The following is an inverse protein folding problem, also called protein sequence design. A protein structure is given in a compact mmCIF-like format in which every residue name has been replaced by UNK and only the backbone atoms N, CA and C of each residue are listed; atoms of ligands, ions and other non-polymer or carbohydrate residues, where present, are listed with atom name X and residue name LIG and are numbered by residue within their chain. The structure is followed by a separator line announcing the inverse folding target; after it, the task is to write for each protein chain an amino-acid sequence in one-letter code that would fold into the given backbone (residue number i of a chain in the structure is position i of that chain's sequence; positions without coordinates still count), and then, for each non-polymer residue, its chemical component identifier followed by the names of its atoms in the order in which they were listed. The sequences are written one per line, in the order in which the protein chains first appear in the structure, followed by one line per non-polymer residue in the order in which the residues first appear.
data_IF_107233017326
#
_entry.id   IF_107233017326
#
_cell.length_a   1.000
_cell.length_b   1.000
_cell.length_c   1.000
_cell.angle_alpha   90.00
_cell.angle_beta   90.00
_cell.angle_gamma   90.00
#
_symmetry.space_group_name_H-M   'P 1'
#
loop_
_entity.id
_entity.type
_entity.pdbx_description
1 polymer ?
#
# COMPACT_ATOMS: atom_id res chain seq x y z
N UNK A 1 23.84 10.96 1.34
CA UNK A 1 23.51 10.35 1.52
C UNK A 1 22.56 10.72 1.45
N UNK A 2 22.46 10.24 1.41
CA UNK A 2 21.79 10.52 0.73
C UNK A 2 21.31 11.34 0.16
N UNK A 3 21.25 11.58 0.49
CA UNK A 3 20.88 12.15 -0.10
C UNK A 3 19.92 12.56 -0.59
N UNK A 4 20.70 12.67 -0.93
CA UNK A 4 20.40 13.22 -1.67
C UNK A 4 19.78 13.29 -1.91
N UNK A 5 19.63 12.70 -2.65
CA UNK A 5 18.82 12.66 -2.86
C UNK A 5 17.96 12.97 -3.12
N UNK A 6 17.90 13.60 -3.68
CA UNK A 6 17.49 13.75 -3.93
C UNK A 6 16.68 14.45 -4.25
N UNK A 7 16.71 14.70 -4.16
CA UNK A 7 16.83 14.79 -4.51
C UNK A 7 15.91 15.35 -5.38
N UNK A 8 15.44 15.38 -5.27
CA UNK A 8 14.47 15.54 -6.16
C UNK A 8 14.03 15.26 -6.98
N UNK A 9 14.15 14.89 -7.32
CA UNK A 9 13.78 14.58 -7.63
C UNK A 9 12.94 13.85 -7.43
N UNK A 10 13.22 13.79 -7.30
CA UNK A 10 12.45 13.08 -6.64
C UNK A 10 11.64 13.14 -6.26
N UNK A 11 11.22 13.55 -6.18
CA UNK A 11 10.42 13.93 -5.91
C UNK A 11 9.90 13.65 -6.55
N UNK A 12 9.38 14.38 -6.93
CA UNK A 12 7.96 14.14 -7.86
C UNK A 12 7.80 12.51 -7.93
N UNK A 13 6.89 12.26 -8.42
CA UNK A 13 6.48 11.03 -7.92
C UNK A 13 6.52 10.23 -7.14
N UNK A 14 6.67 10.62 -5.78
CA UNK A 14 7.28 9.78 -4.91
C UNK A 14 6.13 8.88 -4.45
N UNK A 15 4.85 8.86 -4.30
CA UNK A 15 4.12 8.44 -3.88
C UNK A 15 3.51 7.75 -4.87
N UNK A 16 3.28 7.10 -5.93
CA UNK A 16 2.39 6.49 -7.26
C UNK A 16 1.00 6.25 -6.06
N UNK A 17 0.26 6.59 -7.09
CA UNK A 17 -0.85 6.43 -6.85
C UNK A 17 -1.75 5.35 -7.65
N UNK A 18 -2.40 3.97 -6.99
CA UNK A 18 -2.93 3.17 -7.61
C UNK A 18 -4.53 3.06 -7.43
N UNK A 19 -5.30 2.36 -8.16
CA UNK A 19 -6.90 2.33 -8.45
C UNK A 19 -7.39 0.88 -7.27
N UNK A 20 -7.47 0.85 -6.70
CA UNK A 20 -8.13 -0.55 -6.15
C UNK A 20 -9.44 -0.59 -5.69
N UNK A 21 -9.77 -1.68 -5.87
CA UNK A 21 -11.32 -2.32 -5.17
C UNK A 21 -11.05 -2.33 -3.91
N UNK A 22 -12.24 -1.74 -3.04
CA UNK A 22 -12.84 -1.99 -1.75
C UNK A 22 -14.16 -2.11 -1.34
N UNK A 23 -14.45 -3.19 -1.35
CA UNK A 23 -16.04 -4.09 -1.34
C UNK A 23 -16.76 -3.55 -2.16
N UNK A 24 -15.74 -3.60 -3.67
CA UNK A 24 -16.72 -3.29 -4.83
C UNK A 24 -16.08 -2.03 -5.57
N UNK A 25 -16.13 -1.10 -4.89
CA UNK A 25 -15.76 0.31 -4.83
C UNK A 25 -14.58 0.35 -5.48
N UNK A 26 -14.21 1.72 -6.52
CA UNK A 26 -13.21 1.87 -6.98
C UNK A 26 -12.53 3.10 -5.49
N UNK A 27 -11.42 2.43 -5.24
CA UNK A 27 -10.46 3.96 -4.13
C UNK A 27 -9.46 3.94 -4.87
N UNK A 28 -8.64 5.47 -4.65
CA UNK A 28 -7.39 5.52 -5.23
C UNK A 28 -6.72 5.52 -4.03
N UNK A 29 -5.48 4.83 -3.96
CA UNK A 29 -4.02 4.98 -2.66
C UNK A 29 -3.49 5.04 -3.10
N UNK A 30 -2.85 6.12 -2.13
CA UNK A 30 -1.36 6.68 -2.34
C UNK A 30 -0.25 5.97 -1.21
N UNK A 31 0.39 4.78 -1.71
CA UNK A 31 1.46 4.29 -1.06
C UNK A 31 3.16 4.76 -1.67
N UNK A 32 4.06 4.72 -1.02
CA UNK A 32 5.31 4.40 -1.25
C UNK A 32 5.60 3.63 -1.88
N UNK A 33 6.56 3.68 -2.99
CA UNK A 33 6.73 2.54 -3.70
C UNK A 33 7.47 1.31 -3.22
N UNK A 34 8.29 1.69 -2.45
CA UNK A 34 8.62 0.13 -0.97
C UNK A 34 7.72 -0.31 -0.55
N UNK A 35 6.40 0.27 -0.20
CA UNK A 35 5.35 -0.58 0.06
C UNK A 35 4.47 -1.51 -0.89
N UNK A 36 4.25 -0.46 -1.78
CA UNK A 36 3.36 -1.14 -3.34
C UNK A 36 4.62 -2.76 -3.92
N UNK A 37 5.70 -2.40 -3.54
CA UNK A 37 6.82 -3.95 -4.18
C UNK A 37 6.49 -4.80 -2.99
N UNK A 38 6.37 -4.42 -1.64
CA UNK A 38 6.39 -5.43 -0.34
C UNK A 38 4.51 -6.09 -0.60
N UNK A 39 3.71 -5.19 -0.62
CA UNK A 39 2.62 -5.49 -0.96
C UNK A 39 2.12 -7.25 -2.54
N UNK A 40 3.23 -6.19 -3.34
CA UNK A 40 2.82 -7.18 -4.39
C UNK A 40 3.75 -8.49 -3.80
N UNK A 41 4.93 -8.55 -3.04
CA UNK A 41 5.77 -10.08 -2.67
C UNK A 41 4.70 -10.47 -1.53
N UNK A 42 3.69 -9.69 -1.05
CA UNK A 42 2.67 -10.70 0.11
C UNK A 42 1.83 -11.24 -0.72
N UNK A 43 1.15 -10.40 -1.77
CA UNK A 43 -0.20 -11.09 -2.40
C UNK A 43 0.49 -12.44 -2.88
N UNK A 44 1.68 -12.28 -3.57
CA UNK A 44 2.03 -13.54 -4.03
C UNK A 44 2.23 -14.83 -3.12
N UNK A 45 3.04 -14.22 -1.98
CA UNK A 45 2.84 -15.67 -1.39
C UNK A 45 1.96 -15.96 -0.19
N UNK A 46 0.71 -15.35 -0.22
CA UNK A 46 0.05 -16.00 0.39
C UNK A 46 -1.02 -16.34 -1.04
N UNK A 47 -0.94 -16.25 -1.92
CA UNK A 47 -1.79 -16.24 -3.22
C UNK A 47 -3.35 -15.88 -2.75
N UNK A 48 -3.78 -14.62 -2.61
CA UNK A 48 -4.77 -13.33 -2.45
C UNK A 48 -4.29 -12.93 -3.73
N UNK A 49 -5.83 -11.80 -3.53
CA UNK A 49 -5.95 -11.25 -4.61
C UNK A 49 -6.17 -9.59 -4.03
N UNK A 50 -5.40 -9.13 -4.56
CA UNK A 50 -5.74 -7.63 -4.23
C UNK A 50 -6.60 -6.99 -3.59
N UNK A 51 -7.83 -7.26 -4.51
CA UNK A 51 -9.05 -7.12 -4.02
C UNK A 51 -9.31 -8.04 -2.41
N UNK A 52 -8.69 -8.63 -2.49
CA UNK A 52 -9.23 -10.05 -1.37
C UNK A 52 -8.63 -8.81 0.05
N UNK A 53 -7.13 -8.50 -0.18
CA UNK A 53 -6.16 -7.74 0.70
C UNK A 53 -6.94 -6.76 1.35
N UNK A 54 -7.78 -5.76 -0.27
CA UNK A 54 -7.96 -4.43 0.38
C UNK A 54 -9.55 -4.46 1.38
N UNK A 55 -10.18 -5.84 1.21
CA UNK A 55 -11.15 -5.78 1.69
C UNK A 55 -11.04 -6.54 3.11
N UNK A 56 -10.09 -7.13 3.34
CA UNK A 56 -9.43 -7.06 4.70
C UNK A 56 -9.23 -6.03 5.43
N UNK A 57 -8.31 -5.43 4.69
CA UNK A 57 -7.70 -3.70 5.68
C UNK A 57 -9.46 -3.09 5.88
N UNK A 58 -10.28 -3.02 5.02
CA UNK A 58 -10.97 -2.09 5.11
C UNK A 58 -12.26 -2.61 6.16
N UNK A 59 -12.07 -4.23 6.83
CA UNK A 59 -12.56 -4.91 7.80
C UNK A 59 -12.02 -3.94 8.87
N UNK A 60 -10.43 -4.05 9.28
CA UNK A 60 -10.00 -4.08 10.09
C UNK A 60 -9.22 -2.30 10.39
N UNK A 61 -9.83 -1.59 9.77
CA UNK A 61 -9.37 -0.07 9.66
C UNK A 61 -9.93 0.76 11.08
N UNK A 62 -11.34 -0.23 10.80
CA UNK A 62 -11.63 0.90 11.97
C UNK A 62 -12.08 2.39 11.49
N UNK A 63 -11.35 2.89 12.84
CA UNK A 63 -11.34 4.54 12.78
C UNK A 63 -10.12 5.32 12.08
N UNK A 64 -9.03 4.08 11.78
CA UNK A 64 -8.04 4.68 10.94
C UNK A 64 -8.50 4.95 9.63
N UNK A 65 -7.46 5.56 8.97
CA UNK A 65 -7.26 5.36 7.54
C UNK A 65 -7.18 4.60 6.87
N UNK A 66 -7.85 4.11 5.58
CA UNK A 66 -7.36 2.90 4.55
C UNK A 66 -5.82 2.60 4.32
N UNK A 67 -5.15 4.17 4.00
CA UNK A 67 -3.94 4.00 3.23
C UNK A 67 -2.72 3.72 4.95
N UNK A 68 -3.12 4.24 6.05
CA UNK A 68 -2.12 3.70 7.25
C UNK A 68 -2.78 2.54 7.20
N UNK A 69 -3.57 1.86 7.39
CA UNK A 69 -4.09 0.07 7.73
C UNK A 69 -3.47 -0.38 6.81
N UNK A 70 -3.44 -0.09 5.50
CA UNK A 70 -2.94 -0.97 4.37
C UNK A 70 -0.89 -1.32 5.03
N UNK A 71 -0.34 0.14 5.18
CA UNK A 71 0.80 0.17 5.70
C UNK A 71 1.15 -0.51 6.71
N UNK A 72 0.30 -0.81 7.80
CA UNK A 72 0.65 -1.22 8.88
C UNK A 72 0.61 -2.97 8.44
N UNK A 73 -0.30 -3.42 7.91
CA UNK A 73 -0.77 -4.89 7.63
C UNK A 73 0.10 -5.28 6.62
N UNK A 74 1.03 -4.83 5.85
CA UNK A 74 2.17 -4.88 5.18
C UNK A 74 3.24 -5.31 5.94
N UNK A 75 3.77 -4.05 6.78
CA UNK A 75 4.74 -4.26 8.03
C UNK A 75 4.84 -5.28 8.68
N UNK A 76 3.22 -5.49 9.22
CA UNK A 76 3.45 -5.96 9.92
C UNK A 76 3.35 -7.80 9.46
N UNK A 77 3.60 -7.86 8.15
CA UNK A 77 3.39 -9.13 7.64
C UNK A 77 5.39 -9.52 7.45
N UNK A 78 5.52 -8.33 7.04
CA UNK A 78 7.24 -8.67 7.41
C UNK A 78 8.07 -8.48 8.13
N UNK A 79 7.39 -8.74 9.07
CA UNK A 79 7.86 -8.46 10.44
C UNK A 79 8.52 -9.87 11.06
#
# INVERSE_FOLDING_TARGET
MLQEISHNEAQKSIHPIRNVRVQGRRTSVRLEPEFWAGLNELLKEEKVSLDQFCDFVQRRKGQASFSSTMRAQILEYFR
#
